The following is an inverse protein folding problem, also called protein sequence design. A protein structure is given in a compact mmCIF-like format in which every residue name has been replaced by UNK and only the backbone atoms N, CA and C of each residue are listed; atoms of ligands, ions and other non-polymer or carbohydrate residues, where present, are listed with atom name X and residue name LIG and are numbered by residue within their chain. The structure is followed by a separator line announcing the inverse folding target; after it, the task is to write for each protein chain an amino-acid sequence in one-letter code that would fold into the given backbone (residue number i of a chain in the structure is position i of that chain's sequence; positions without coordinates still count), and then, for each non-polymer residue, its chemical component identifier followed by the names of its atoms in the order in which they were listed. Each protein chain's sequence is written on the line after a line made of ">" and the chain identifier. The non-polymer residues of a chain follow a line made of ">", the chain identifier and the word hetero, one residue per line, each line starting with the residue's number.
data_IF_146436660246
#
_entry.id   IF_146436660246
#
_cell.length_a   1.000
_cell.length_b   1.000
_cell.length_c   1.000
_cell.angle_alpha   90.00
_cell.angle_beta   90.00
_cell.angle_gamma   90.00
#
_symmetry.space_group_name_H-M   'P 1'
#
loop_
_entity.id
_entity.type
_entity.pdbx_description
1 polymer ?
#
# COMPACT_ATOMS: atom_id res chain seq x y z
N UNK A 1 14.14 14.83 0.58
CA UNK A 1 13.01 13.74 0.72
C UNK A 1 13.39 12.58 -0.32
N UNK A 2 13.24 11.53 0.29
CA UNK A 2 13.69 9.95 0.10
C UNK A 2 12.25 9.03 -0.41
N UNK A 3 12.23 8.77 -1.69
CA UNK A 3 11.71 7.26 -1.82
C UNK A 3 12.14 6.23 -2.03
N UNK A 4 11.61 5.20 -1.09
CA UNK A 4 12.69 3.78 -0.93
C UNK A 4 11.56 2.93 -1.63
N UNK A 5 12.16 2.40 -2.80
CA UNK A 5 11.05 1.15 -2.73
C UNK A 5 11.53 -0.30 -3.02
N UNK A 6 10.12 -0.72 -1.48
CA UNK A 6 10.84 -1.98 -1.38
C UNK A 6 10.44 -3.40 -2.19
N UNK A 7 10.97 -4.46 -1.78
CA UNK A 7 10.79 -5.56 -2.52
C UNK A 7 9.40 -5.99 -2.35
N UNK A 8 8.33 -6.28 -3.58
CA UNK A 8 7.24 -6.99 -3.50
C UNK A 8 7.53 -7.88 -2.55
N UNK A 9 6.80 -7.98 -1.64
CA UNK A 9 6.15 -9.35 -0.57
C UNK A 9 5.24 -10.13 -1.26
N UNK A 10 3.80 -10.02 -2.20
CA UNK A 10 3.23 -10.38 -1.70
C UNK A 10 2.94 -11.44 -3.35
N UNK A 11 4.44 -11.39 -3.52
CA UNK A 11 4.57 -12.59 -5.30
C UNK A 11 4.23 -13.67 -4.97
N UNK A 12 3.17 -14.48 -5.30
CA UNK A 12 3.44 -16.04 -5.29
C UNK A 12 4.73 -16.99 -4.92
N UNK A 13 5.31 -16.89 -6.38
CA UNK A 13 6.35 -17.49 -6.53
C UNK A 13 7.99 -17.01 -5.97
N UNK A 14 8.08 -15.99 -4.97
CA UNK A 14 8.99 -15.88 -4.08
C UNK A 14 9.07 -16.84 -2.82
N UNK A 15 9.43 -17.59 -2.91
CA UNK A 15 10.48 -18.90 -1.67
C UNK A 15 10.37 -17.89 -0.45
N UNK A 16 9.45 -18.73 0.07
CA UNK A 16 9.66 -18.46 2.23
C UNK A 16 10.82 -17.61 2.38
N UNK A 17 11.72 -18.40 2.53
CA UNK A 17 13.22 -17.87 2.80
C UNK A 17 13.23 -16.32 2.37
N UNK A 18 13.20 -16.35 0.94
CA UNK A 18 13.10 -14.74 0.59
C UNK A 18 11.69 -13.64 1.07
N UNK A 19 11.20 -14.01 1.26
CA UNK A 19 9.82 -13.40 2.29
C UNK A 19 10.38 -13.06 3.47
N UNK A 20 10.77 -14.05 3.83
CA UNK A 20 11.60 -14.10 5.56
C UNK A 20 12.41 -12.91 5.84
N UNK A 21 13.64 -12.76 4.32
CA UNK A 21 14.48 -11.70 4.16
C UNK A 21 14.17 -10.51 4.08
N UNK A 22 12.79 -10.39 3.11
CA UNK A 22 12.07 -9.21 2.91
C UNK A 22 11.89 -8.87 3.93
N UNK A 23 11.11 -9.60 5.20
CA UNK A 23 10.98 -8.73 6.31
C UNK A 23 11.72 -8.30 7.52
N UNK A 24 12.50 -9.05 7.17
CA UNK A 24 13.84 -8.62 8.23
C UNK A 24 14.58 -6.83 7.20
N UNK A 25 14.45 -6.97 6.44
CA UNK A 25 14.86 -5.91 5.96
C UNK A 25 13.71 -4.88 5.93
N UNK A 26 12.65 -4.87 5.92
CA UNK A 26 11.84 -4.21 6.17
C UNK A 26 11.58 -3.41 7.59
N UNK A 27 11.52 -4.05 8.42
CA UNK A 27 11.70 -4.15 9.72
C UNK A 27 12.97 -3.65 10.11
N UNK A 28 14.72 -3.42 9.69
CA UNK A 28 15.35 -2.83 9.60
C UNK A 28 15.11 -1.60 9.34
N UNK A 29 14.63 -1.20 7.91
CA UNK A 29 14.71 0.47 7.59
C UNK A 29 13.27 0.70 8.69
N UNK A 30 11.94 0.23 9.15
CA UNK A 30 10.93 0.61 9.71
C UNK A 30 11.55 1.01 10.75
N UNK A 31 12.06 0.94 11.92
CA UNK A 31 12.75 0.93 13.42
C UNK A 31 13.89 2.10 13.04
N UNK A 32 14.48 2.58 11.97
CA UNK A 32 14.24 4.31 12.07
C UNK A 32 13.21 5.19 11.28
N UNK A 33 11.91 4.46 12.08
CA UNK A 33 10.88 5.73 11.57
C UNK A 33 10.49 7.10 12.34
N UNK A 34 11.80 7.59 13.07
CA UNK A 34 12.09 8.76 13.18
C UNK A 34 11.74 9.69 11.32
N UNK A 35 12.80 9.20 10.54
CA UNK A 35 12.93 9.46 9.47
C UNK A 35 11.84 9.01 7.86
N UNK A 36 10.93 7.83 9.00
CA UNK A 36 9.83 7.31 7.92
C UNK A 36 8.54 8.28 7.91
N UNK A 37 8.21 8.85 6.99
CA UNK A 37 7.19 9.89 6.99
C UNK A 37 5.54 9.09 6.76
N UNK A 38 5.73 8.31 5.61
CA UNK A 38 4.48 7.46 5.43
C UNK A 38 4.89 6.42 4.23
N UNK A 39 4.55 5.72 4.46
CA UNK A 39 3.88 4.37 3.61
C UNK A 39 2.81 4.22 2.76
N UNK A 40 3.22 4.44 1.94
CA UNK A 40 2.13 3.41 0.75
C UNK A 40 1.52 2.13 0.07
N UNK A 41 0.76 1.76 0.54
CA UNK A 41 0.70 -0.10 0.13
C UNK A 41 -0.17 -0.01 -1.06
N UNK A 42 0.33 -0.63 -1.95
CA UNK A 42 0.42 -0.42 -4.03
C UNK A 42 -0.41 -1.62 -3.82
N UNK A 43 -2.13 -1.93 -3.99
CA UNK A 43 -2.43 -3.24 -4.60
C UNK A 43 -3.42 -2.83 -5.66
N UNK A 44 -3.05 -4.30 -6.67
CA UNK A 44 -4.06 -4.26 -7.70
C UNK A 44 -5.28 -4.50 -7.67
N UNK A 45 -5.69 -3.05 -7.94
CA UNK A 45 -7.50 -3.01 -7.86
C UNK A 45 -8.45 -4.50 -8.95
N UNK A 46 -7.65 -5.11 -9.09
CA UNK A 46 -8.16 -5.88 -9.73
C UNK A 46 -8.45 -7.48 -9.33
N UNK A 47 -7.48 -7.62 -8.10
CA UNK A 47 -7.54 -8.28 -7.50
C UNK A 47 -7.69 -8.28 -5.98
N UNK A 48 -8.80 -8.83 -5.47
CA UNK A 48 -8.84 -8.92 -3.83
C UNK A 48 -7.04 -8.50 -2.75
N UNK A 49 -7.32 -7.80 -2.05
CA UNK A 49 -6.35 -7.97 -1.27
C UNK A 49 -5.88 -9.38 -0.46
N UNK A 50 -4.63 -9.91 -0.56
CA UNK A 50 -4.14 -11.29 -0.54
C UNK A 50 -4.22 -11.10 1.32
N UNK A 51 -3.64 -12.38 1.56
CA UNK A 51 -2.80 -12.64 3.39
C UNK A 51 -2.00 -11.73 3.64
N UNK A 52 -1.07 -11.57 2.78
CA UNK A 52 0.03 -10.82 2.80
C UNK A 52 0.07 -9.37 2.46
N UNK A 53 -0.68 -8.91 2.16
CA UNK A 53 -1.45 -7.47 1.98
C UNK A 53 -2.11 -7.18 3.30
N UNK A 54 -2.93 -8.13 3.64
CA UNK A 54 -3.35 -7.99 5.19
C UNK A 54 -2.53 -7.91 6.62
N UNK A 55 -1.29 -8.70 6.43
CA UNK A 55 -0.35 -8.72 7.19
C UNK A 55 0.63 -7.61 7.55
N UNK A 56 0.77 -7.06 6.22
CA UNK A 56 1.36 -6.08 6.08
C UNK A 56 0.88 -4.72 6.82
N UNK A 57 -0.34 -4.24 6.13
CA UNK A 57 -1.35 -3.74 7.17
C UNK A 57 -1.71 -3.65 8.64
N UNK A 58 -1.74 -4.30 9.35
CA UNK A 58 -1.85 -5.09 10.55
C UNK A 58 -0.34 -4.25 10.92
N UNK A 59 0.52 -5.08 10.30
CA UNK A 59 2.22 -4.45 11.15
C UNK A 59 2.52 -2.97 11.11
N UNK A 60 2.12 -2.60 10.05
CA UNK A 60 2.31 -0.67 9.98
C UNK A 60 1.61 -0.29 10.81
N UNK A 61 0.35 -0.93 11.13
CA UNK A 61 -0.62 -0.45 11.69
C UNK A 61 -0.05 -0.62 14.03
N UNK A 62 -0.25 -1.97 13.80
CA UNK A 62 0.65 -1.50 15.25
C UNK A 62 2.01 -1.19 14.98
N UNK A 63 2.99 -1.36 14.29
CA UNK A 63 3.74 0.02 14.59
C UNK A 63 3.89 0.95 14.85
N UNK A 64 2.41 1.88 14.54
CA UNK A 64 2.49 3.49 14.22
C UNK A 64 2.76 3.97 13.40
N UNK A 65 3.39 3.28 12.39
CA UNK A 65 3.94 3.96 11.03
C UNK A 65 2.80 4.34 10.01
N UNK A 66 2.83 5.70 9.88
CA UNK A 66 1.47 6.67 8.77
C UNK A 66 1.59 5.33 7.42
N UNK A 67 0.80 5.20 7.29
CA UNK A 67 0.13 4.19 5.73
C UNK A 67 -1.18 4.90 4.98
N UNK A 68 -1.00 4.42 3.77
CA UNK A 68 -1.92 4.53 3.21
C UNK A 68 -2.20 3.57 2.14
N UNK A 69 -3.29 3.11 1.95
CA UNK A 69 -3.57 2.22 1.08
C UNK A 69 -3.96 2.92 -0.40
N UNK A 70 -3.24 2.28 -1.32
CA UNK A 70 -3.78 2.67 -3.05
C UNK A 70 -4.33 1.43 -4.03
N UNK A 71 -5.26 1.56 -4.37
CA UNK A 71 -5.52 0.90 -5.54
C UNK A 71 -5.19 1.34 -6.70
N UNK A 72 -4.17 0.36 -7.14
CA UNK A 72 -3.47 0.87 -8.65
C UNK A 72 -3.99 0.47 -9.97
N UNK A 73 -4.19 0.71 -10.70
CA UNK A 73 -4.67 0.26 -12.37
C UNK A 73 -6.32 0.16 -12.27
N UNK A 74 -6.89 1.54 -11.41
CA UNK A 74 -8.04 1.46 -11.73
C UNK A 74 -8.42 1.51 -12.91
N UNK A 75 -7.92 2.28 -14.17
CA UNK A 75 -8.15 2.41 -15.06
C UNK A 75 -8.63 0.94 -16.32
N UNK A 76 -8.80 0.02 -15.57
CA UNK A 76 -8.88 -1.45 -15.47
C UNK A 76 -10.38 -1.82 -15.66
N UNK A 77 -10.69 -1.69 -14.32
CA UNK A 77 -12.32 -1.67 -14.00
C UNK A 77 -13.41 -0.72 -14.24
N UNK A 78 -14.67 -0.65 -14.64
CA UNK A 78 -15.51 -0.06 -14.78
C UNK A 78 -15.83 0.32 -13.16
N UNK A 79 -16.60 1.50 -13.38
CA UNK A 79 -16.87 2.91 -11.59
C UNK A 79 -17.80 1.99 -10.87
N UNK A 80 -18.43 0.49 -11.46
CA UNK A 80 -19.15 -0.12 -10.10
C UNK A 80 -17.95 -1.02 -9.55
N UNK A 81 -17.52 -1.77 -10.97
CA UNK A 81 -16.47 -2.47 -9.95
C UNK A 81 -15.39 -1.95 -9.06
N UNK A 82 -14.88 -0.83 -9.69
CA UNK A 82 -13.95 0.28 -9.00
C UNK A 82 -14.26 0.52 -7.45
N UNK A 83 -15.93 0.74 -7.59
CA UNK A 83 -16.28 0.89 -6.06
C UNK A 83 -16.32 0.09 -5.07
N UNK A 84 -16.86 -1.18 -5.95
CA UNK A 84 -17.04 -2.09 -5.29
C UNK A 84 -15.22 -2.42 -4.72
N UNK A 85 -14.38 -2.66 -5.48
CA UNK A 85 -12.80 -2.71 -4.85
C UNK A 85 -12.70 -2.26 -4.25
N UNK A 86 -12.86 -0.50 -3.80
CA UNK A 86 -12.60 0.22 -3.30
C UNK A 86 -13.40 -0.46 -1.69
N UNK A 87 -14.65 -0.71 -1.58
CA UNK A 87 -15.22 -0.66 -0.31
C UNK A 87 -14.49 -2.63 0.11
N UNK A 88 -14.43 -3.51 -0.69
CA UNK A 88 -13.67 -4.20 -0.18
C UNK A 88 -12.47 -4.86 0.42
N UNK A 89 -11.56 -3.55 -0.02
CA UNK A 89 -10.39 -3.70 0.14
C UNK A 89 -10.22 -2.74 1.82
N UNK A 90 -11.13 -1.88 1.76
CA UNK A 90 -10.88 -1.26 2.95
C UNK A 90 -11.70 -2.22 4.00
N UNK A 91 -12.90 -2.93 3.80
CA UNK A 91 -13.04 -4.02 4.77
C UNK A 91 -12.04 -4.85 5.32
N UNK A 92 -11.10 -5.52 4.22
CA UNK A 92 -10.57 -6.92 4.64
C UNK A 92 -9.11 -5.82 5.06
N UNK A 93 -8.60 -5.15 4.97
CA UNK A 93 -7.46 -4.02 5.43
C UNK A 93 -7.94 -3.66 6.51
N UNK A 94 -9.02 -3.32 6.85
CA UNK A 94 -9.21 -2.57 8.10
C UNK A 94 -8.79 -1.28 7.93
N UNK A 95 -8.97 0.02 7.16
CA UNK A 95 -8.72 1.23 6.64
C UNK A 95 -10.23 1.88 6.91
N UNK A 96 -10.00 3.15 6.78
CA UNK A 96 -10.69 3.75 7.04
C UNK A 96 -11.56 4.10 5.57
N UNK A 97 -9.85 4.63 4.45
CA UNK A 97 -10.65 4.75 3.05
C UNK A 97 -9.10 3.82 2.40
N UNK A 98 -9.40 3.95 1.04
CA UNK A 98 -8.52 3.56 0.29
C UNK A 98 -8.57 4.62 -0.80
N UNK A 99 -7.03 4.84 -1.83
CA UNK A 99 -7.07 5.71 -2.75
C UNK A 99 -7.81 4.82 -3.74
N UNK A 100 -7.88 5.36 -5.42
CA UNK A 100 -8.32 4.73 -6.37
C UNK A 100 -6.52 5.50 -7.03
N UNK A 101 -5.96 4.56 -7.81
CA UNK A 101 -5.28 5.63 -8.81
C UNK A 101 -5.07 5.04 -9.68
N UNK A 102 -4.26 5.57 -10.81
CA UNK A 102 -3.96 5.51 -12.59
C UNK A 102 -3.18 5.88 -13.00
N UNK A 103 -2.12 5.39 -13.27
CA UNK A 103 -0.70 5.96 -14.20
C UNK A 103 -1.19 6.26 -15.36
N UNK A 104 -2.18 5.63 -15.93
CA UNK A 104 -2.64 6.09 -17.27
C UNK A 104 -3.62 6.85 -17.78
N UNK A 105 -4.37 7.20 -16.63
CA UNK A 105 -5.52 8.30 -16.35
C UNK A 105 -5.10 9.39 -15.95
N UNK A 106 -4.49 9.64 -14.56
CA UNK A 106 -3.80 10.07 -13.54
C UNK A 106 -4.70 10.26 -12.67
N UNK A 107 -6.13 10.13 -12.34
CA UNK A 107 -6.68 9.77 -11.18
C UNK A 107 -6.29 9.50 -10.02
N UNK A 108 -6.33 10.07 -9.11
CA UNK A 108 -5.78 10.02 -7.91
C UNK A 108 -4.22 10.57 -7.71
N UNK A 109 -3.94 10.71 -8.32
CA UNK A 109 -2.66 11.36 -8.27
C UNK A 109 -2.08 12.90 -7.62
N UNK A 110 -3.49 13.50 -7.42
CA UNK A 110 -3.13 15.12 -6.91
C UNK A 110 -3.46 14.40 -5.13
N UNK A 111 -4.36 13.53 -5.27
CA UNK A 111 -4.51 12.82 -3.60
C UNK A 111 -3.27 12.46 -3.05
N UNK A 112 -2.89 11.54 -3.63
CA UNK A 112 -1.66 11.02 -3.35
C UNK A 112 -0.41 11.91 -3.46
N UNK A 113 -0.39 13.37 -3.74
CA UNK A 113 0.86 14.43 -3.82
C UNK A 113 0.46 14.78 -2.62
N UNK A 114 -0.80 15.22 -2.23
CA UNK A 114 -1.48 15.90 -1.06
C UNK A 114 -0.77 15.24 -0.02
N UNK A 115 -1.09 13.82 0.15
CA UNK A 115 -0.98 12.99 1.07
C UNK A 115 0.93 12.75 1.54
N UNK A 116 1.52 12.97 0.66
CA UNK A 116 3.08 13.16 0.55
C UNK A 116 3.28 14.37 1.40
N UNK A 117 3.30 15.31 0.80
CA UNK A 117 2.88 16.75 1.44
C UNK A 117 2.69 17.08 2.73
N UNK A 118 1.52 16.60 3.16
CA UNK A 118 1.47 16.48 4.51
C UNK A 118 2.16 15.62 5.09
N UNK A 119 2.17 14.56 4.60
CA UNK A 119 3.36 14.10 5.33
C UNK A 119 4.80 14.49 5.79
N UNK A 120 5.19 15.13 4.91
CA UNK A 120 6.36 15.81 5.26
C UNK A 120 6.50 17.18 5.69
N UNK A 121 5.62 17.94 5.74
CA UNK A 121 5.31 19.30 6.47
C UNK A 121 5.83 18.83 8.13
#
# INVERSE_FOLDING_TARGET
>A
MYFVDLPGYGYAKVAKSVRDTWGEMVEGYLSRREQLKLTLMLVDCRIPPTESDRIMKEWLDHHGIPNAVVLTKTDKLSKNQLNQALRTSAQLLKTKETIAFSAVTGVGKDTILKIISEAIA
#
